data_IF_951582703646
#
_entry.id   IF_951582703646
#
_cell.length_a   1.000
_cell.length_b   1.000
_cell.length_c   1.000
_cell.angle_alpha   90.00
_cell.angle_beta   90.00
_cell.angle_gamma   90.00
#
_symmetry.space_group_name_H-M   'P 1'
#
loop_
_entity.id
_entity.type
_entity.pdbx_description
1 polymer ?
#
# COMPACT_ATOMS: atom_id res chain seq x y z
N UNK A 1 10.00 10.74 -21.54
CA UNK A 1 10.09 12.08 -21.06
C UNK A 1 8.60 11.55 -19.78
N UNK A 2 9.06 11.45 -18.52
CA UNK A 2 8.29 10.87 -18.11
C UNK A 2 7.52 11.55 -17.47
N UNK A 3 5.79 11.60 -16.94
CA UNK A 3 5.04 12.74 -16.40
C UNK A 3 5.33 13.32 -15.04
N UNK A 4 6.32 13.16 -14.57
CA UNK A 4 6.92 13.57 -13.44
C UNK A 4 8.22 14.57 -13.84
N UNK A 5 8.43 14.91 -15.07
CA UNK A 5 9.39 15.67 -15.70
C UNK A 5 8.73 17.34 -15.96
N UNK A 6 7.28 17.15 -15.91
CA UNK A 6 6.50 17.90 -15.98
C UNK A 6 6.24 18.80 -14.77
N UNK A 7 6.34 18.32 -13.74
CA UNK A 7 5.58 18.60 -12.15
C UNK A 7 7.11 19.32 -11.68
N UNK A 8 6.70 20.27 -10.91
CA UNK A 8 7.43 20.77 -9.72
C UNK A 8 7.45 20.07 -8.69
N UNK A 9 9.04 20.49 -8.20
CA UNK A 9 9.20 20.00 -7.20
C UNK A 9 8.67 19.73 -5.72
N UNK A 10 7.78 20.97 -5.24
CA UNK A 10 7.14 20.95 -4.48
C UNK A 10 5.82 20.29 -4.73
N UNK A 11 5.31 20.16 -5.74
CA UNK A 11 3.82 19.46 -6.05
C UNK A 11 4.18 17.88 -6.36
N UNK A 12 5.39 17.28 -6.40
CA UNK A 12 5.86 16.26 -6.33
C UNK A 12 5.39 15.78 -4.90
N UNK A 13 6.39 16.63 -3.50
CA UNK A 13 6.24 15.95 -2.75
C UNK A 13 4.77 16.17 -1.95
N UNK A 14 4.04 17.28 -2.42
CA UNK A 14 2.44 17.43 -2.33
C UNK A 14 1.70 16.50 -2.12
N UNK A 15 2.00 15.77 -3.52
CA UNK A 15 1.53 14.85 -4.24
C UNK A 15 1.70 13.28 -3.39
N UNK A 16 2.62 13.16 -2.91
CA UNK A 16 3.27 11.99 -2.56
C UNK A 16 2.88 12.04 -0.84
N UNK A 17 2.80 13.17 -0.18
CA UNK A 17 2.46 12.87 1.23
C UNK A 17 0.57 13.12 1.49
N UNK A 18 -0.21 13.69 0.03
CA UNK A 18 -1.29 12.95 0.21
C UNK A 18 -1.36 11.40 0.10
N UNK A 19 -0.67 10.64 -1.01
CA UNK A 19 -0.81 9.63 -1.14
C UNK A 19 -0.12 8.80 0.15
N UNK A 20 0.58 9.04 0.74
CA UNK A 20 1.14 8.71 1.74
C UNK A 20 0.25 8.56 3.41
N UNK A 21 -1.15 9.45 3.40
CA UNK A 21 -1.56 10.00 4.31
C UNK A 21 -2.91 9.07 3.98
N UNK A 22 -3.11 9.38 2.57
CA UNK A 22 -4.41 8.39 2.02
C UNK A 22 -4.72 6.93 2.33
N UNK A 23 -2.90 6.47 2.48
CA UNK A 23 -2.95 5.16 2.41
C UNK A 23 -3.66 4.48 4.01
N UNK A 24 -3.40 5.53 5.08
CA UNK A 24 -4.32 5.20 6.30
C UNK A 24 -5.16 4.75 6.41
N UNK A 25 -6.43 4.94 5.03
CA UNK A 25 -7.64 4.79 5.10
C UNK A 25 -7.84 3.19 4.68
N UNK A 26 -6.99 2.23 4.70
CA UNK A 26 -6.56 0.69 4.11
C UNK A 26 -6.69 0.82 3.38
N UNK A 27 -5.57 1.51 2.60
CA UNK A 27 -5.32 1.45 0.77
C UNK A 27 -4.04 1.14 0.76
N UNK A 28 -3.42 -0.07 0.68
CA UNK A 28 -1.84 -0.72 1.08
C UNK A 28 -1.81 -0.61 -0.60
N UNK A 29 -2.54 -0.46 -1.66
CA UNK A 29 -2.29 -0.49 -2.99
C UNK A 29 -1.65 1.08 -3.14
N UNK A 30 -2.50 1.89 -2.72
CA UNK A 30 -2.16 3.55 -2.95
C UNK A 30 -0.65 3.45 -2.17
N UNK A 31 -0.08 2.99 -1.59
CA UNK A 31 1.09 3.51 -0.67
C UNK A 31 2.29 2.57 -1.85
N UNK A 32 1.55 1.74 -2.50
CA UNK A 32 2.28 0.71 -3.53
C UNK A 32 2.51 1.46 -4.56
N UNK A 33 1.41 2.32 -4.89
CA UNK A 33 1.61 2.92 -6.64
C UNK A 33 2.09 4.39 -6.18
N UNK A 34 2.56 5.06 -4.75
CA UNK A 34 3.09 6.01 -4.00
C UNK A 34 4.51 6.03 -4.19
N UNK A 35 5.10 4.46 -4.03
CA UNK A 35 6.39 4.14 -3.71
C UNK A 35 6.98 3.82 -5.65
N UNK A 36 6.10 2.80 -6.17
CA UNK A 36 6.73 2.92 -7.26
C UNK A 36 6.97 4.31 -8.47
N UNK A 37 5.67 5.03 -8.24
CA UNK A 37 5.38 6.46 -8.82
C UNK A 37 6.48 7.14 -8.85
N UNK A 38 7.28 7.32 -7.42
CA UNK A 38 7.66 8.50 -6.77
C UNK A 38 9.16 8.03 -7.06
N UNK A 39 9.76 6.74 -6.68
CA UNK A 39 11.38 5.77 -6.47
C UNK A 39 11.98 6.77 -7.76
N UNK A 40 11.44 6.79 -9.18
CA UNK A 40 12.34 7.81 -9.52
C UNK A 40 13.24 9.07 -9.36
N UNK A 41 11.86 10.13 -9.18
CA UNK A 41 11.80 11.04 -8.60
C UNK A 41 13.06 11.22 -7.34
N UNK A 42 13.45 10.20 -6.49
CA UNK A 42 13.79 10.43 -5.11
C UNK A 42 15.20 10.50 -5.54
N UNK A 43 16.00 10.17 -6.36
CA UNK A 43 17.25 9.79 -7.08
C UNK A 43 17.65 11.81 -7.79
N UNK A 44 17.03 12.60 -7.83
CA UNK A 44 17.08 13.51 -8.82
C UNK A 44 17.70 14.56 -7.96
N UNK A 45 18.91 15.49 -7.84
CA UNK A 45 19.93 15.85 -7.02
C UNK A 45 19.01 17.09 -6.55
N UNK A 46 17.87 17.65 -7.22
CA UNK A 46 17.42 19.01 -6.96
C UNK A 46 16.14 18.73 -5.95
N UNK A 47 15.69 17.36 -5.93
CA UNK A 47 14.57 17.27 -4.88
C UNK A 47 14.97 16.93 -3.31
N UNK A 48 13.80 17.68 -2.89
CA UNK A 48 13.39 17.48 -1.48
C UNK A 48 13.71 16.18 -0.43
N UNK A 49 14.16 16.22 0.49
CA UNK A 49 14.77 14.88 1.03
C UNK A 49 13.96 14.07 1.82
N UNK A 50 12.62 15.10 2.12
CA UNK A 50 11.46 14.66 2.73
C UNK A 50 10.48 13.85 1.74
N UNK A 51 11.04 14.37 0.95
CA UNK A 51 10.05 12.77 -0.28
C UNK A 51 10.76 11.19 -0.51
N UNK A 52 12.07 11.12 0.40
CA UNK A 52 12.40 10.25 0.57
C UNK A 52 11.44 9.76 1.50
N UNK A 53 11.14 10.05 2.52
CA UNK A 53 10.66 9.74 3.83
C UNK A 53 9.17 9.33 3.40
N UNK A 54 7.96 9.97 2.36
CA UNK A 54 6.91 9.53 2.35
C UNK A 54 6.94 8.52 1.56
N UNK A 55 7.79 8.01 0.56
CA UNK A 55 7.90 7.02 -0.09
C UNK A 55 8.29 5.44 0.57
N UNK A 56 9.42 6.02 1.30
CA UNK A 56 9.92 4.54 1.71
C UNK A 56 9.01 3.79 2.97
N UNK A 57 8.11 5.35 3.95
CA UNK A 57 7.30 5.14 4.54
C UNK A 57 6.19 4.55 4.23
N UNK A 58 5.47 4.89 2.59
CA UNK A 58 4.52 4.01 2.10
C UNK A 58 5.10 2.59 2.01
N UNK A 59 6.22 2.45 1.52
CA UNK A 59 6.38 0.79 1.26
C UNK A 59 6.49 -0.23 2.55
N UNK A 60 7.14 0.75 3.73
CA UNK A 60 6.93 -0.01 5.00
C UNK A 60 5.37 -0.54 5.12
N UNK A 61 4.58 0.66 5.01
CA UNK A 61 3.11 0.71 5.36
C UNK A 61 2.45 -0.15 4.74
N UNK A 62 2.76 -0.62 3.06
CA UNK A 62 2.24 -1.43 2.55
C UNK A 62 2.40 -2.66 2.90
N UNK A 63 4.09 -3.06 3.36
CA UNK A 63 4.69 -4.25 3.61
C UNK A 63 4.13 -4.53 5.16
N UNK A 64 3.91 -3.51 5.98
CA UNK A 64 3.28 -3.89 7.08
C UNK A 64 1.73 -4.75 6.83
N UNK A 65 0.44 -3.65 5.99
CA UNK A 65 -0.10 -3.92 6.05
C UNK A 65 -0.56 -4.98 4.79
N UNK A 66 0.49 -5.91 4.23
CA UNK A 66 0.42 -6.97 3.31
C UNK A 66 0.94 -7.96 4.07
N UNK A 67 1.48 -8.23 5.42
CA UNK A 67 1.91 -9.09 6.45
C UNK A 67 0.58 -9.41 7.36
N UNK A 68 -0.35 -8.13 7.26
CA UNK A 68 -1.32 -8.43 8.44
C UNK A 68 -2.56 -9.06 7.43
N UNK A 69 -2.82 -8.45 6.07
CA UNK A 69 -3.70 -9.81 5.33
C UNK A 69 -3.19 -10.85 4.89
N UNK A 70 -1.95 -11.29 4.64
CA UNK A 70 -1.45 -12.70 4.71
C UNK A 70 -2.07 -13.28 5.96
N UNK A 71 -1.28 -12.76 7.36
CA UNK A 71 -1.71 -13.69 8.03
C UNK A 71 -2.93 -13.84 8.56
N UNK A 72 -3.87 -13.00 8.63
CA UNK A 72 -5.33 -13.05 8.35
C UNK A 72 -5.64 -14.28 7.68
N UNK A 73 -5.77 -13.63 6.01
CA UNK A 73 -5.30 -15.00 5.39
C UNK A 73 -5.43 -16.13 5.59
N UNK A 74 -4.00 -16.48 6.18
CA UNK A 74 -3.78 -17.92 6.93
C UNK A 74 -4.80 -18.71 7.70
N UNK A 75 -4.62 -17.13 8.96
CA UNK A 75 -5.29 -18.07 9.99
C UNK A 75 -7.03 -18.47 9.41
N UNK A 76 -7.63 -17.82 8.47
CA UNK A 76 -8.70 -17.85 7.82
C UNK A 76 -9.19 -18.89 7.38
N UNK A 77 -8.12 -19.16 6.45
CA UNK A 77 -7.92 -20.61 5.57
C UNK A 77 -7.90 -21.89 6.16
N UNK A 78 -7.00 -21.92 7.99
CA UNK A 78 -6.75 -23.02 8.33
C UNK A 78 -7.84 -23.04 9.41
N UNK A 79 -8.77 -22.48 9.63
CA UNK A 79 -9.77 -22.47 11.16
C UNK A 79 -10.88 -22.27 10.64
N UNK A 80 -11.32 -21.82 9.25
CA UNK A 80 -12.63 -21.91 8.85
C UNK A 80 -13.57 -22.54 9.29
N UNK A 81 -12.71 -23.85 8.47
CA UNK A 81 -13.89 -25.29 8.77
C UNK A 81 -14.31 -24.98 10.29
N UNK A 82 -13.41 -25.15 11.55
CA UNK A 82 -13.89 -25.46 12.86
C UNK A 82 -14.30 -23.97 13.33
N UNK A 83 -15.02 -22.69 12.51
CA UNK A 83 -15.94 -21.85 12.64
C UNK A 83 -17.00 -21.77 13.16
N UNK A 84 -17.78 -23.18 12.09
CA UNK A 84 -18.83 -23.58 12.33
C UNK A 84 -19.49 -22.16 11.11
N UNK A 85 -21.09 -21.71 11.94
CA UNK A 85 -21.58 -21.10 11.22
C UNK A 85 -21.09 -19.51 10.95
N UNK A 86 -20.08 -18.89 11.36
CA UNK A 86 -19.15 -17.68 11.82
C UNK A 86 -18.50 -18.05 10.11
N UNK A 87 -17.57 -19.21 10.11
CA UNK A 87 -16.72 -19.72 8.55
C UNK A 87 -17.83 -19.52 7.68
N UNK A 88 -18.93 -20.22 7.57
CA UNK A 88 -19.62 -19.67 6.24
C UNK A 88 -20.22 -18.92 6.00
N UNK A 89 -20.20 -17.71 7.52
CA UNK A 89 -21.35 -16.41 7.05
C UNK A 89 -19.80 -15.41 6.68
N UNK A 90 -18.81 -15.87 6.76
CA UNK A 90 -17.64 -14.72 5.89
C UNK A 90 -16.96 -15.55 5.14
N UNK A 91 -16.98 -16.44 4.43
CA UNK A 91 -17.07 -17.26 2.87
C UNK A 91 -17.50 -16.18 2.11
N UNK A 92 -17.42 -15.28 1.16
CA UNK A 92 -18.11 -15.10 -0.07
C UNK A 92 -17.80 -16.05 -0.96
N UNK A 93 -16.84 -16.69 -1.67
CA UNK A 93 -16.78 -17.98 -2.41
C UNK A 93 -16.33 -19.24 -1.61
N UNK A 94 -17.58 -19.70 -1.60
CA UNK A 94 -17.56 -21.31 -1.09
C UNK A 94 -16.66 -22.53 -2.46
N UNK A 95 -15.77 -23.21 -1.86
CA UNK A 95 -15.27 -23.81 -2.68
C UNK A 95 -16.16 -24.84 -2.73
N UNK A 96 -16.30 -25.08 -4.57
CA UNK A 96 -17.15 -26.43 -4.66
C UNK A 96 -16.27 -26.99 -4.77
N UNK A 97 -16.22 -28.08 -3.86
CA UNK A 97 -15.06 -29.71 -3.71
C UNK A 97 -16.48 -30.66 -4.58
#
# INVERSE_FOLDING_TARGET
MSSLDKLKNHEIVSISRKMFYGGFAFLPWLWLVNFIYFRPAINRADMNPVLRKYVYGSLVGASVWLAILVAWLSVFLIHRDSWNQLGEKLTVVIPKG
#
